data_IF_540414549717
#
_entry.id   IF_540414549717
#
_cell.length_a   1.000
_cell.length_b   1.000
_cell.length_c   1.000
_cell.angle_alpha   90.00
_cell.angle_beta   90.00
_cell.angle_gamma   90.00
#
_symmetry.space_group_name_H-M   'P 1'
#
loop_
_entity.id
_entity.type
_entity.pdbx_description
1 polymer ?
#
# COMPACT_ATOMS: atom_id res chain seq x y z
N UNK A 1 18.48 -17.20 -55.67
CA UNK A 1 19.30 -15.97 -56.16
C UNK A 1 19.54 -15.09 -54.78
N UNK A 2 20.66 -14.56 -54.23
CA UNK A 2 20.87 -13.65 -52.94
C UNK A 2 21.09 -12.05 -54.02
N UNK A 3 20.96 -10.92 -53.30
CA UNK A 3 21.25 -10.28 -51.69
C UNK A 3 20.36 -9.17 -51.48
N UNK A 4 20.43 -9.10 -50.44
CA UNK A 4 20.57 -8.31 -49.40
C UNK A 4 20.08 -6.47 -49.68
N UNK A 5 19.33 -5.93 -48.60
CA UNK A 5 19.91 -4.57 -48.00
C UNK A 5 19.87 -4.59 -46.64
N UNK A 6 21.11 -4.87 -46.07
CA UNK A 6 21.50 -4.43 -44.23
C UNK A 6 21.60 -2.31 -44.69
N UNK A 7 20.61 -2.31 -44.13
CA UNK A 7 21.22 -0.93 -43.38
C UNK A 7 21.36 -0.74 -41.73
N UNK A 8 21.85 -0.90 -41.31
CA UNK A 8 23.16 0.46 -41.07
C UNK A 8 22.24 1.71 -40.76
N UNK A 9 22.33 1.99 -38.88
CA UNK A 9 22.70 3.18 -38.51
C UNK A 9 23.32 3.75 -38.98
N UNK A 10 23.01 5.42 -38.77
CA UNK A 10 24.04 6.36 -38.75
C UNK A 10 23.50 6.94 -37.13
N UNK A 11 24.17 7.08 -36.20
CA UNK A 11 23.62 8.21 -35.36
C UNK A 11 24.03 9.22 -35.70
N UNK A 12 22.97 10.33 -35.80
CA UNK A 12 23.15 11.73 -34.80
C UNK A 12 22.45 13.06 -35.44
N UNK A 13 21.77 13.83 -34.98
CA UNK A 13 21.22 15.35 -34.43
C UNK A 13 20.43 15.86 -35.30
N UNK A 14 19.42 16.28 -35.25
CA UNK A 14 18.73 17.82 -35.19
C UNK A 14 17.23 17.45 -34.14
N UNK A 15 17.28 17.78 -33.23
CA UNK A 15 16.94 18.82 -32.99
C UNK A 15 15.73 20.09 -33.45
N UNK A 16 14.67 19.89 -33.05
CA UNK A 16 13.76 20.77 -32.33
C UNK A 16 12.51 20.70 -31.94
N UNK A 17 11.67 20.95 -31.62
CA UNK A 17 10.21 21.97 -31.15
C UNK A 17 8.96 20.52 -31.06
N UNK A 18 8.60 20.79 -30.00
CA UNK A 18 7.21 20.79 -29.50
C UNK A 18 6.70 19.05 -29.62
N UNK A 19 6.61 19.22 -27.97
CA UNK A 19 5.48 19.74 -27.31
C UNK A 19 5.82 19.97 -25.80
N UNK A 20 5.04 21.21 -25.24
CA UNK A 20 5.17 21.72 -24.32
C UNK A 20 3.75 21.04 -23.68
N UNK A 21 3.85 20.67 -22.47
CA UNK A 21 3.24 20.07 -21.04
C UNK A 21 3.80 19.70 -19.95
N UNK A 22 5.06 20.29 -19.74
CA UNK A 22 5.46 20.17 -18.00
C UNK A 22 4.53 20.97 -17.45
N UNK A 23 3.92 20.36 -16.67
CA UNK A 23 2.62 21.27 -15.92
C UNK A 23 3.02 21.23 -14.69
N UNK A 24 3.00 22.52 -13.63
CA UNK A 24 3.31 22.83 -12.62
C UNK A 24 3.04 22.03 -11.61
N UNK A 25 4.38 21.92 -10.69
CA UNK A 25 3.91 20.90 -9.68
C UNK A 25 5.41 21.43 -8.81
N UNK A 26 5.89 22.87 -8.22
CA UNK A 26 7.31 22.96 -7.84
C UNK A 26 6.62 23.08 -6.39
N UNK A 27 6.19 21.92 -5.34
CA UNK A 27 6.84 22.48 -4.22
C UNK A 27 7.44 22.87 -3.49
N UNK A 28 7.49 24.18 -2.75
CA UNK A 28 8.72 24.69 -2.10
C UNK A 28 9.02 23.85 -1.29
N UNK A 29 10.29 23.72 -1.16
CA UNK A 29 11.04 23.37 0.56
C UNK A 29 9.75 23.88 2.10
N UNK A 30 9.20 23.29 2.92
CA UNK A 30 8.82 23.94 3.74
C UNK A 30 10.53 24.14 4.92
N UNK A 31 10.35 25.50 4.35
CA UNK A 31 11.76 25.92 5.65
C UNK A 31 10.66 25.62 7.25
N UNK A 32 11.67 25.34 7.91
CA UNK A 32 11.60 24.82 9.31
C UNK A 32 12.19 26.57 10.02
N UNK A 33 10.98 27.25 10.31
CA UNK A 33 11.28 27.79 10.87
C UNK A 33 11.62 27.67 12.37
N UNK A 34 13.02 27.81 12.57
CA UNK A 34 13.79 27.96 13.76
C UNK A 34 13.14 29.25 14.41
N UNK A 35 12.40 28.95 15.64
CA UNK A 35 11.66 30.46 16.18
C UNK A 35 12.65 30.14 17.54
N UNK A 36 13.47 31.09 17.56
CA UNK A 36 14.36 30.56 19.14
C UNK A 36 13.31 30.85 20.20
N UNK A 37 13.21 29.70 20.64
CA UNK A 37 12.07 29.44 22.09
C UNK A 37 13.22 30.40 23.39
N UNK A 38 13.40 31.80 23.48
CA UNK A 38 13.68 32.72 24.45
C UNK A 38 12.73 33.76 24.85
N UNK A 39 11.89 33.49 26.17
CA UNK A 39 11.21 34.54 26.79
C UNK A 39 9.75 34.29 26.74
N UNK A 40 9.10 33.18 27.33
CA UNK A 40 8.05 33.26 27.36
C UNK A 40 7.95 32.79 29.36
N UNK A 41 7.18 33.80 30.08
CA UNK A 41 7.16 33.27 31.47
C UNK A 41 6.68 32.05 31.91
N UNK A 42 7.34 30.98 32.48
CA UNK A 42 7.22 30.01 32.88
C UNK A 42 5.80 29.97 33.75
N UNK A 43 5.02 29.26 33.61
CA UNK A 43 3.56 29.09 34.71
C UNK A 43 4.13 27.79 35.37
N UNK A 44 3.78 28.04 37.15
CA UNK A 44 4.77 27.06 38.21
C UNK A 44 4.33 25.69 37.33
N UNK A 45 5.09 24.46 37.92
CA UNK A 45 5.03 23.23 37.33
C UNK A 45 3.91 22.39 38.05
N UNK A 46 3.32 22.21 37.17
CA UNK A 46 2.11 21.20 37.37
C UNK A 46 2.90 19.66 38.01
N UNK A 47 2.14 19.49 39.07
CA UNK A 47 2.12 18.34 40.18
C UNK A 47 3.07 17.07 39.12
N UNK A 48 3.81 15.72 39.70
CA UNK A 48 4.30 14.79 38.63
C UNK A 48 3.14 13.89 38.79
N UNK A 49 2.62 14.36 38.23
CA UNK A 49 1.39 12.81 37.37
C UNK A 49 2.87 11.68 36.80
N UNK A 50 3.00 10.76 37.68
CA UNK A 50 2.92 9.45 37.33
C UNK A 50 3.09 9.08 35.40
N UNK A 51 4.52 9.00 34.93
CA UNK A 51 4.23 7.85 34.02
C UNK A 51 3.87 6.50 33.76
N UNK A 52 2.30 6.99 32.94
CA UNK A 52 1.70 6.01 32.74
C UNK A 52 2.47 5.13 31.44
N UNK A 53 3.29 4.48 31.77
CA UNK A 53 3.83 3.25 30.80
C UNK A 53 2.31 3.23 29.87
N UNK A 54 1.89 4.16 28.52
CA UNK A 54 0.63 3.09 27.62
C UNK A 54 1.24 1.89 26.76
N UNK A 55 1.10 0.93 27.81
CA UNK A 55 0.97 -0.55 26.67
C UNK A 55 -0.06 -0.20 26.10
N UNK A 56 0.30 -1.02 24.70
CA UNK A 56 -0.84 -0.57 23.66
C UNK A 56 -2.13 -1.65 24.71
N UNK A 57 -2.84 -0.82 24.75
CA UNK A 57 -3.76 -2.18 25.19
C UNK A 57 -4.82 -1.89 24.05
N UNK A 58 -4.69 -3.60 23.63
CA UNK A 58 -5.52 -4.01 22.43
C UNK A 58 -6.73 -4.11 22.39
N UNK A 59 -7.55 -2.60 22.46
CA UNK A 59 -8.62 -2.50 22.80
C UNK A 59 -9.26 -2.25 21.30
N UNK A 60 -10.54 -3.43 21.14
CA UNK A 60 -10.84 -3.30 20.14
C UNK A 60 -11.57 -2.46 19.35
N UNK A 61 -11.37 -1.49 18.48
CA UNK A 61 -11.69 -0.62 18.04
C UNK A 61 -13.42 -0.98 17.58
N UNK A 62 -14.37 0.44 18.41
CA UNK A 62 -15.94 0.52 18.45
C UNK A 62 -16.50 -0.42 17.02
N UNK A 63 -17.20 -1.08 17.36
CA UNK A 63 -18.04 -1.64 15.64
C UNK A 63 -18.65 -0.12 15.09
N UNK A 64 -18.00 0.33 13.43
CA UNK A 64 -18.86 1.21 12.97
C UNK A 64 -19.64 0.79 12.30
N UNK A 65 -20.77 1.43 12.60
CA UNK A 65 -22.13 0.92 12.09
C UNK A 65 -21.78 1.03 10.21
N UNK A 66 -22.22 0.18 9.87
CA UNK A 66 -22.26 0.39 8.04
C UNK A 66 -23.09 1.03 7.51
N UNK A 67 -22.79 2.27 7.15
CA UNK A 67 -23.70 3.48 6.71
C UNK A 67 -24.13 2.90 4.88
N UNK A 68 -23.49 1.39 4.54
CA UNK A 68 -23.54 1.14 3.17
C UNK A 68 -25.44 1.07 2.93
N UNK A 69 -25.55 0.83 2.11
CA UNK A 69 -26.64 -0.02 1.46
C UNK A 69 -26.38 -0.76 0.55
N UNK A 70 -27.31 -1.88 0.60
CA UNK A 70 -27.40 -3.83 0.31
C UNK A 70 -26.64 -3.97 -0.88
N UNK A 71 -27.08 -2.86 -1.59
CA UNK A 71 -25.85 -2.72 -3.33
C UNK A 71 -25.27 -2.78 -2.98
N UNK A 72 -24.53 -1.41 -2.32
CA UNK A 72 -23.25 -1.16 -1.57
C UNK A 72 -22.35 -2.59 -1.28
N UNK A 73 -22.97 -2.92 -0.53
CA UNK A 73 -22.41 -4.15 0.33
C UNK A 73 -22.37 -5.11 -0.81
N UNK A 74 -22.90 -5.42 -1.31
CA UNK A 74 -22.99 -6.56 -2.78
C UNK A 74 -21.80 -6.49 -3.55
N UNK A 75 -21.75 -5.14 -4.06
CA UNK A 75 -20.40 -4.54 -5.01
C UNK A 75 -19.21 -4.79 -3.95
N UNK A 76 -19.27 -4.08 -2.61
CA UNK A 76 -17.72 -4.72 -2.06
C UNK A 76 -17.54 -5.68 -1.96
N UNK A 77 -18.58 -7.15 -1.66
CA UNK A 77 -18.07 -8.27 -1.49
C UNK A 77 -17.68 -8.60 -2.42
N UNK A 78 -18.32 -8.47 -3.83
CA UNK A 78 -17.75 -8.95 -5.21
C UNK A 78 -16.22 -7.98 -5.17
N UNK A 79 -16.14 -6.83 -5.53
CA UNK A 79 -14.51 -6.65 -5.21
C UNK A 79 -13.63 -7.17 -3.93
N UNK A 80 -14.08 -7.28 -2.94
CA UNK A 80 -13.23 -8.21 -1.62
C UNK A 80 -12.67 -9.80 -2.55
N UNK A 81 -13.98 -10.72 -3.57
CA UNK A 81 -13.69 -11.73 -3.62
C UNK A 81 -12.89 -12.02 -4.71
N UNK A 82 -12.98 -10.66 -5.93
CA UNK A 82 -11.78 -10.63 -6.67
C UNK A 82 -10.12 -10.62 -6.17
N UNK A 83 -10.49 -9.53 -5.47
CA UNK A 83 -9.02 -9.07 -5.56
C UNK A 83 -8.43 -10.40 -4.04
N UNK A 84 -8.90 -11.06 -3.77
CA UNK A 84 -8.48 -11.99 -2.47
C UNK A 84 -8.51 -13.37 -3.32
N UNK A 85 -8.90 -13.48 -4.48
CA UNK A 85 -8.95 -14.54 -5.68
C UNK A 85 -7.65 -14.55 -6.44
N UNK A 86 -7.24 -13.11 -6.82
CA UNK A 86 -6.33 -13.04 -7.57
C UNK A 86 -4.79 -12.84 -6.65
N UNK A 87 -4.95 -12.37 -5.55
CA UNK A 87 -4.15 -12.93 -4.49
C UNK A 87 -3.48 -14.40 -4.19
N UNK A 88 -4.83 -14.85 -3.78
CA UNK A 88 -5.16 -16.82 -3.31
C UNK A 88 -4.02 -17.17 -4.65
N UNK A 89 -4.68 -16.93 -5.64
CA UNK A 89 -3.69 -17.57 -7.07
C UNK A 89 -2.05 -17.20 -7.07
N UNK A 90 -2.02 -15.99 -6.55
CA UNK A 90 -0.30 -15.79 -6.58
C UNK A 90 0.52 -16.07 -5.28
N UNK A 91 -0.08 -16.44 -4.64
CA UNK A 91 0.28 -16.96 -2.97
C UNK A 91 0.30 -18.66 -3.08
N UNK A 92 -0.86 -19.18 -3.70
CA UNK A 92 -0.47 -20.77 -4.35
C UNK A 92 0.11 -21.05 -5.03
N UNK A 93 0.80 -19.80 -5.98
CA UNK A 93 2.17 -20.56 -7.24
C UNK A 93 3.17 -20.67 -6.37
N UNK A 94 3.35 -19.75 -5.58
CA UNK A 94 4.49 -19.61 -4.56
C UNK A 94 4.60 -20.99 -3.40
N UNK A 95 3.58 -21.71 -3.03
CA UNK A 95 3.27 -22.13 -1.98
C UNK A 95 4.51 -23.79 -2.00
N UNK A 96 5.08 -24.29 -1.56
CA UNK A 96 6.02 -25.22 -1.02
C UNK A 96 7.50 -24.73 -2.27
N UNK A 97 7.66 -23.77 -2.63
CA UNK A 97 9.17 -23.36 -3.37
C UNK A 97 9.77 -22.81 -2.65
N UNK A 98 11.17 -22.94 -3.23
CA UNK A 98 12.04 -21.87 -2.13
C UNK A 98 12.12 -20.60 -2.67
N UNK A 99 11.65 -19.67 -1.95
CA UNK A 99 11.62 -18.08 -2.28
C UNK A 99 12.89 -17.68 -2.03
N UNK A 100 13.50 -16.57 -2.55
CA UNK A 100 14.35 -15.69 -1.67
C UNK A 100 13.91 -15.10 -0.64
N UNK A 101 14.52 -15.04 0.42
CA UNK A 101 14.14 -14.19 1.40
C UNK A 101 13.23 -13.07 1.74
N UNK A 102 13.47 -11.81 1.02
CA UNK A 102 12.86 -10.82 0.54
C UNK A 102 11.28 -11.45 -0.08
N UNK A 103 11.14 -12.30 -0.86
CA UNK A 103 10.00 -12.92 -1.12
C UNK A 103 9.29 -13.60 -0.21
N UNK A 104 10.38 -14.54 0.95
CA UNK A 104 9.66 -15.44 1.63
C UNK A 104 8.55 -14.41 2.78
N UNK A 105 9.44 -13.19 2.89
CA UNK A 105 8.56 -11.61 3.54
C UNK A 105 7.28 -11.35 2.97
N UNK A 106 7.60 -11.10 1.46
CA UNK A 106 6.03 -10.91 1.09
C UNK A 106 5.19 -12.30 0.67
N UNK A 107 5.07 -13.07 0.92
CA UNK A 107 4.78 -14.46 0.99
C UNK A 107 4.17 -14.89 2.11
N UNK A 108 4.83 -14.10 3.34
CA UNK A 108 3.82 -14.22 4.19
C UNK A 108 3.12 -13.23 5.08
N UNK A 109 3.54 -12.16 4.63
CA UNK A 109 2.60 -11.07 4.62
C UNK A 109 1.35 -10.74 3.50
N UNK A 110 1.45 -11.15 2.43
CA UNK A 110 0.33 -11.43 1.65
C UNK A 110 -0.89 -12.57 2.69
N UNK A 111 -0.38 -13.91 3.12
CA UNK A 111 -0.76 -14.20 3.25
C UNK A 111 -1.68 -13.96 4.68
N UNK A 112 -0.71 -13.06 6.07
CA UNK A 112 -1.66 -12.97 6.66
C UNK A 112 -2.33 -11.82 6.54
N UNK A 113 -2.21 -11.01 5.41
CA UNK A 113 -3.50 -10.22 5.20
C UNK A 113 -4.92 -10.77 4.59
N UNK A 114 -4.31 -12.23 3.88
CA UNK A 114 -5.87 -12.98 3.43
C UNK A 114 -6.12 -13.95 4.74
N UNK A 115 -5.70 -13.72 5.46
CA UNK A 115 -6.08 -14.40 7.39
C UNK A 115 -7.01 -13.07 7.68
N UNK A 116 -6.54 -11.87 7.76
CA UNK A 116 -7.16 -10.87 8.43
C UNK A 116 -8.40 -10.83 7.57
N UNK A 117 -8.41 -10.48 6.41
CA UNK A 117 -10.05 -10.27 5.40
C UNK A 117 -10.49 -11.10 5.94
N UNK A 118 -10.35 -13.12 6.13
CA UNK A 118 -11.47 -14.21 6.31
C UNK A 118 -11.85 -13.07 7.68
N UNK A 119 -11.20 -13.04 8.63
CA UNK A 119 -11.71 -12.55 10.05
C UNK A 119 -12.16 -11.36 9.93
N UNK A 120 -12.33 -10.09 9.32
CA UNK A 120 -12.49 -9.22 9.19
C UNK A 120 -14.22 -9.64 8.22
N UNK A 121 -14.35 -10.21 7.68
CA UNK A 121 -15.33 -10.69 6.74
C UNK A 121 -16.35 -11.69 7.84
N UNK A 122 -16.02 -12.21 8.78
CA UNK A 122 -16.81 -13.11 10.13
C UNK A 122 -17.41 -11.65 11.00
N UNK A 123 -16.49 -10.51 10.97
CA UNK A 123 -17.30 -9.79 11.74
C UNK A 123 -17.74 -8.75 11.10
N UNK A 124 -18.14 -8.86 9.77
CA UNK A 124 -18.93 -8.01 8.99
C UNK A 124 -18.10 -6.93 8.21
N UNK A 125 -16.97 -6.44 8.78
CA UNK A 125 -16.09 -4.97 8.61
C UNK A 125 -16.07 -4.92 7.45
N UNK A 126 -16.84 -4.68 6.17
CA UNK A 126 -16.43 -5.26 5.03
C UNK A 126 -15.66 -3.85 4.45
N UNK A 127 -15.35 -2.77 4.83
CA UNK A 127 -14.60 -1.50 5.11
C UNK A 127 -12.64 -2.17 4.91
N UNK A 128 -13.25 -2.59 6.44
CA UNK A 128 -11.97 -3.15 6.58
C UNK A 128 -11.05 -4.50 5.74
N UNK A 129 -12.17 -5.36 5.65
CA UNK A 129 -12.05 -6.19 4.42
C UNK A 129 -11.42 -6.21 2.91
N UNK A 130 -12.31 -4.95 2.48
CA UNK A 130 -11.50 -3.98 1.03
C UNK A 130 -9.97 -3.95 0.92
N UNK A 131 -10.17 -3.17 2.21
CA UNK A 131 -9.04 -2.52 2.44
C UNK A 131 -7.71 -3.50 2.17
N UNK A 132 -7.79 -4.69 3.19
CA UNK A 132 -6.67 -5.52 3.34
C UNK A 132 -6.83 -6.22 2.25
N UNK A 133 -7.79 -6.62 1.41
CA UNK A 133 -7.80 -7.94 -0.07
C UNK A 133 -6.63 -7.08 -1.12
N UNK A 134 -7.15 -5.52 -1.15
CA UNK A 134 -6.32 -4.58 -2.29
C UNK A 134 -5.11 -4.74 -1.53
N UNK A 135 -4.55 -4.16 -0.27
CA UNK A 135 -3.06 -4.55 -0.20
C UNK A 135 -2.48 -5.85 -0.24
N UNK A 136 -3.21 -7.45 -0.25
CA UNK A 136 -2.70 -8.45 -0.19
C UNK A 136 -2.60 -8.83 -1.92
N UNK A 137 -3.68 -8.59 -2.73
CA UNK A 137 -3.21 -8.58 -4.04
C UNK A 137 -2.18 -7.53 -4.66
N UNK A 138 -1.82 -6.33 -4.17
CA UNK A 138 -1.06 -5.80 -4.74
C UNK A 138 0.43 -6.59 -3.85
N UNK A 139 0.41 -6.59 -2.90
CA UNK A 139 1.96 -7.42 -2.41
C UNK A 139 2.36 -8.53 -3.34
N UNK A 140 0.99 -9.43 -3.21
CA UNK A 140 0.88 -10.87 -4.05
C UNK A 140 1.21 -10.54 -5.46
N UNK A 141 0.28 -9.21 -6.02
CA UNK A 141 1.35 -8.90 -7.66
C UNK A 141 3.03 -8.97 -7.40
N UNK A 142 3.64 -8.89 -6.46
CA UNK A 142 5.00 -8.40 -6.78
C UNK A 142 6.13 -9.87 -6.68
N UNK A 143 5.10 -11.25 -6.36
CA UNK A 143 6.02 -12.20 -5.89
C UNK A 143 6.23 -13.09 -7.28
N UNK A 144 7.37 -13.05 -7.99
CA UNK A 144 7.77 -13.61 -9.18
C UNK A 144 8.01 -15.26 -8.61
N UNK A 145 7.13 -16.32 -8.92
CA UNK A 145 6.84 -17.51 -8.83
C UNK A 145 6.97 -18.53 -10.54
N UNK A 146 7.80 -18.98 -10.62
CA UNK A 146 7.87 -19.34 -12.02
C UNK A 146 6.22 -20.28 -12.19
N UNK A 147 5.55 -20.13 -13.11
CA UNK A 147 4.17 -21.02 -13.37
C UNK A 147 4.67 -22.37 -13.60
#
# INVERSE_FOLDING_TARGET
MIPRAVHAAPILAIAAALIALAGCAHTPPRRVVHVPVESRPTPPPPAPDTQQVTTPTDRPAPPVESVMSADEQKKTRARIVADTTEASAAVKRCAGRQLLPDQESIFDTARNYLEQVRSALKRNELWRAESLARKARQLAGSLDCPG
#
